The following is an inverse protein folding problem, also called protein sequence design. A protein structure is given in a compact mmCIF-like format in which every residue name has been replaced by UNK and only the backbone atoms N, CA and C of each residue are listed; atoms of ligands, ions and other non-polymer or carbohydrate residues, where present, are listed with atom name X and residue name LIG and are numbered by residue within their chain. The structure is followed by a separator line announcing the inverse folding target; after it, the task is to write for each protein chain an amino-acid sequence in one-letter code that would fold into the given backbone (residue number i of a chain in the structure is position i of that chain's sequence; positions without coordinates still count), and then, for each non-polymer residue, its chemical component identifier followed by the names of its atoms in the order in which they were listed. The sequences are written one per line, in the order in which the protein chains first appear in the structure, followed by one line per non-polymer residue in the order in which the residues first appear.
data_IF_171672609311
#
_entry.id   IF_171672609311
#
_cell.length_a   1.000
_cell.length_b   1.000
_cell.length_c   1.000
_cell.angle_alpha   90.00
_cell.angle_beta   90.00
_cell.angle_gamma   90.00
#
_symmetry.space_group_name_H-M   'P 1'
#
loop_
_entity.id
_entity.type
_entity.pdbx_description
1 polymer ?
#
# COMPACT_ATOMS: atom_id res chain seq x y z
N UNK A 1 -3.21 53.77 -51.89
CA UNK A 1 -4.40 53.33 -51.50
C UNK A 1 -5.00 52.21 -52.39
N UNK A 2 -5.03 50.79 -51.98
CA UNK A 2 -5.83 50.74 -50.55
C UNK A 2 -5.36 49.35 -49.96
N UNK A 3 -6.14 48.92 -48.68
CA UNK A 3 -5.41 48.09 -47.53
C UNK A 3 -5.79 46.66 -48.16
N UNK A 4 -4.04 45.65 -47.73
CA UNK A 4 -4.38 44.72 -47.65
C UNK A 4 -4.86 44.05 -46.32
N UNK A 5 -6.08 43.26 -46.19
CA UNK A 5 -6.63 42.78 -45.06
C UNK A 5 -5.93 41.83 -44.19
N UNK A 6 -5.22 42.07 -42.79
CA UNK A 6 -4.88 41.35 -42.08
C UNK A 6 -5.25 40.43 -41.35
N UNK A 7 -5.55 39.06 -41.92
CA UNK A 7 -6.00 37.97 -41.40
C UNK A 7 -5.47 37.55 -39.80
N UNK A 8 -5.57 38.00 -38.81
CA UNK A 8 -5.30 37.62 -37.28
C UNK A 8 -5.72 36.06 -36.96
N UNK A 9 -5.32 35.06 -36.57
CA UNK A 9 -5.15 34.02 -36.68
C UNK A 9 -6.17 33.62 -35.34
N UNK A 10 -7.42 33.24 -35.86
CA UNK A 10 -8.28 32.95 -34.28
C UNK A 10 -7.76 31.97 -33.73
N UNK A 11 -7.25 32.24 -32.37
CA UNK A 11 -6.66 31.17 -31.54
C UNK A 11 -7.86 30.45 -30.86
N UNK A 12 -7.70 28.85 -30.77
CA UNK A 12 -8.94 27.78 -30.20
C UNK A 12 -8.61 28.29 -28.59
N UNK A 13 -9.93 28.33 -27.86
CA UNK A 13 -9.69 28.81 -26.71
C UNK A 13 -9.44 27.78 -25.79
N UNK A 14 -8.60 27.98 -24.69
CA UNK A 14 -7.80 26.55 -24.23
C UNK A 14 -8.67 25.93 -23.29
N UNK A 15 -8.62 24.59 -23.53
CA UNK A 15 -9.46 23.58 -22.62
C UNK A 15 -9.44 24.33 -21.26
N UNK A 16 -10.75 24.49 -20.43
CA UNK A 16 -10.37 24.68 -19.25
C UNK A 16 -10.35 23.48 -18.27
N UNK A 17 -9.35 23.49 -17.74
CA UNK A 17 -8.38 22.51 -16.93
C UNK A 17 -10.14 21.97 -16.31
N UNK A 18 -10.48 19.87 -16.75
CA UNK A 18 -11.02 19.64 -15.91
C UNK A 18 -10.97 19.67 -14.78
N UNK A 19 -12.09 20.06 -14.21
CA UNK A 19 -12.35 19.87 -12.86
C UNK A 19 -12.88 18.41 -12.62
N UNK A 20 -11.62 17.85 -12.17
CA UNK A 20 -12.30 16.17 -11.49
C UNK A 20 -13.23 16.42 -9.95
N UNK A 21 -14.37 16.16 -11.17
CA UNK A 21 -15.64 15.33 -9.89
C UNK A 21 -14.73 14.54 -9.32
N UNK A 22 -14.61 15.15 -7.72
CA UNK A 22 -13.89 13.75 -6.86
C UNK A 22 -15.08 13.17 -6.49
N UNK A 23 -15.48 11.88 -7.09
CA UNK A 23 -16.01 11.01 -6.78
C UNK A 23 -16.12 10.35 -5.27
N UNK A 24 -16.63 10.33 -4.79
CA UNK A 24 -16.81 9.44 -3.24
C UNK A 24 -16.83 8.26 -3.68
N UNK A 25 -15.43 7.49 -3.87
CA UNK A 25 -14.95 5.95 -3.75
C UNK A 25 -15.28 5.51 -2.41
N UNK A 26 -16.18 4.57 -2.28
CA UNK A 26 -15.97 3.52 -1.27
C UNK A 26 -14.99 2.68 -0.92
N UNK A 27 -14.65 2.90 0.16
CA UNK A 27 -13.41 2.12 0.49
C UNK A 27 -13.62 0.62 0.65
N UNK A 28 -13.08 -0.15 -0.27
CA UNK A 28 -13.16 -1.82 -0.28
C UNK A 28 -12.31 -2.48 0.50
N UNK A 29 -11.30 -1.93 0.42
CA UNK A 29 -9.98 -2.47 0.98
C UNK A 29 -9.29 -1.56 1.67
N UNK A 30 -8.97 -1.67 3.51
CA UNK A 30 -8.93 -0.68 3.74
C UNK A 30 -6.88 -0.94 4.18
N UNK A 31 -6.55 -2.09 4.01
CA UNK A 31 -5.07 -2.35 4.24
C UNK A 31 -4.78 -1.97 2.61
N UNK A 32 -5.39 -2.11 1.53
CA UNK A 32 -4.78 -1.54 0.38
C UNK A 32 -4.68 0.02 0.29
N UNK A 33 -5.93 0.80 0.75
CA UNK A 33 -5.51 2.41 1.15
C UNK A 33 -4.31 2.66 2.11
N UNK A 34 -3.95 1.60 2.63
CA UNK A 34 -3.12 2.32 3.73
C UNK A 34 -1.64 1.28 3.26
N UNK A 35 -1.52 0.33 2.86
CA UNK A 35 -0.10 0.29 2.12
C UNK A 35 0.60 1.23 0.68
N UNK A 36 -0.63 1.25 -0.10
CA UNK A 36 -0.84 2.39 -1.08
C UNK A 36 -0.19 4.16 -0.55
N UNK A 37 -0.77 4.15 0.50
CA UNK A 37 -0.11 5.54 1.30
C UNK A 37 1.33 5.77 1.77
N UNK A 38 1.56 4.56 2.09
CA UNK A 38 3.16 3.77 2.43
C UNK A 38 4.05 4.39 1.16
N UNK A 39 3.60 3.17 0.28
CA UNK A 39 4.61 3.46 -0.79
C UNK A 39 4.78 5.13 -1.22
N UNK A 40 3.36 5.26 -1.98
CA UNK A 40 3.56 6.73 -1.99
C UNK A 40 4.51 8.10 -1.62
N UNK A 41 4.58 7.44 0.03
CA UNK A 41 5.34 8.43 0.57
C UNK A 41 6.63 8.10 0.65
N UNK A 42 6.74 7.03 0.63
CA UNK A 42 8.29 6.26 0.24
C UNK A 42 8.90 7.05 -0.97
N UNK A 43 8.02 6.82 -1.90
CA UNK A 43 8.49 7.40 -3.06
C UNK A 43 8.95 8.48 -2.89
N UNK A 44 7.95 8.80 -2.32
CA UNK A 44 8.36 11.03 -2.48
C UNK A 44 9.16 10.98 -1.39
N UNK A 45 10.13 10.31 -0.56
CA UNK A 45 11.09 10.85 0.07
C UNK A 45 10.35 11.41 1.66
N UNK A 46 9.38 11.11 2.00
CA UNK A 46 8.84 11.37 3.76
C UNK A 46 9.05 10.68 4.29
N UNK A 47 9.50 11.25 5.63
CA UNK A 47 10.15 10.72 6.49
C UNK A 47 9.09 10.06 7.51
N UNK A 48 7.85 10.58 7.39
CA UNK A 48 6.70 9.84 7.96
C UNK A 48 5.48 9.81 7.24
N UNK A 49 4.39 9.22 8.09
CA UNK A 49 3.28 8.65 7.14
C UNK A 49 2.16 8.75 8.39
N UNK A 50 1.19 8.99 7.92
CA UNK A 50 -0.17 9.30 8.98
C UNK A 50 -1.18 8.29 7.46
N UNK A 51 -1.39 7.46 8.19
CA UNK A 51 -2.63 6.41 7.33
C UNK A 51 -4.12 6.85 8.41
N UNK A 52 -5.00 7.25 8.10
CA UNK A 52 -6.17 6.89 8.52
C UNK A 52 -7.29 5.81 8.25
N UNK A 53 -7.06 5.16 8.86
CA UNK A 53 -7.91 3.75 8.87
C UNK A 53 -7.31 2.92 10.06
N UNK A 54 -7.48 2.59 11.61
CA UNK A 54 -7.12 2.09 12.61
C UNK A 54 -7.85 0.57 12.08
N UNK A 55 -7.31 -0.73 11.74
CA UNK A 55 -7.89 -1.60 12.19
C UNK A 55 -6.86 -2.64 12.65
N UNK A 56 -7.21 -3.59 13.40
CA UNK A 56 -6.48 -4.78 13.69
C UNK A 56 -5.28 -5.45 12.77
N UNK A 57 -6.17 -5.50 12.12
CA UNK A 57 -5.05 -6.06 11.18
C UNK A 57 -4.14 -5.52 10.24
N UNK A 58 -4.15 -4.13 10.32
CA UNK A 58 -3.05 -3.27 9.64
C UNK A 58 -1.93 -3.12 10.98
N UNK A 59 -2.54 -2.85 12.03
CA UNK A 59 -1.76 -2.85 13.23
C UNK A 59 -0.71 -4.01 13.59
N UNK A 60 -1.32 -5.31 12.90
CA UNK A 60 -0.33 -6.39 13.59
C UNK A 60 0.17 -6.78 12.14
N UNK A 61 -0.14 -6.35 11.01
CA UNK A 61 0.94 -6.37 9.48
C UNK A 61 2.02 -5.24 9.62
N UNK A 62 1.70 -3.72 10.30
CA UNK A 62 2.95 -3.38 10.39
C UNK A 62 4.11 -3.69 11.37
N UNK A 63 3.34 -4.09 12.91
CA UNK A 63 4.85 -4.82 13.38
C UNK A 63 5.48 -6.03 12.92
N UNK A 64 4.52 -6.59 12.07
CA UNK A 64 5.34 -7.52 11.26
C UNK A 64 6.78 -6.98 10.61
N UNK A 65 6.24 -5.73 9.39
CA UNK A 65 7.50 -5.03 9.03
C UNK A 65 8.50 -4.65 9.72
N UNK A 66 7.75 -4.09 10.91
CA UNK A 66 8.90 -3.63 11.83
C UNK A 66 9.77 -4.44 12.48
N UNK A 67 9.31 -5.65 12.74
CA UNK A 67 10.32 -7.05 13.22
C UNK A 67 11.36 -7.15 12.03
N UNK A 68 10.82 -7.11 11.01
CA UNK A 68 11.92 -7.11 9.46
C UNK A 68 12.84 -5.88 9.41
N UNK A 69 12.36 -4.95 9.84
CA UNK A 69 13.20 -3.50 9.98
C UNK A 69 13.04 -2.74 8.51
N UNK A 70 11.86 -2.88 7.96
CA UNK A 70 11.24 -1.99 6.51
C UNK A 70 10.60 -1.05 7.11
N UNK A 71 10.20 -0.58 8.34
CA UNK A 71 9.52 0.39 8.79
C UNK A 71 10.30 0.41 9.99
N UNK A 72 10.27 2.24 10.74
CA UNK A 72 10.53 2.69 11.83
C UNK A 72 9.60 2.30 13.29
N UNK A 73 9.75 3.30 13.70
CA UNK A 73 8.56 3.20 14.90
C UNK A 73 6.69 3.57 14.24
N UNK A 74 5.88 2.85 15.30
CA UNK A 74 4.76 3.00 15.04
C UNK A 74 4.12 3.81 15.89
N UNK A 75 3.24 4.49 15.74
CA UNK A 75 2.55 5.33 16.81
C UNK A 75 1.03 5.33 16.87
N UNK A 76 0.32 5.02 17.64
CA UNK A 76 -1.01 5.05 17.47
C UNK A 76 -1.62 5.93 18.01
N UNK A 77 -2.64 6.82 17.41
CA UNK A 77 -3.17 8.48 17.87
C UNK A 77 -4.30 7.71 17.61
N UNK A 78 -5.58 8.13 19.41
CA UNK A 78 -6.61 7.71 18.87
C UNK A 78 -6.86 9.04 18.77
N UNK A 79 -8.07 9.20 17.78
CA UNK A 79 -9.21 10.39 17.06
C UNK A 79 -11.06 9.89 18.10
N UNK A 80 -10.49 8.84 18.79
CA UNK A 80 -12.44 8.26 19.75
C UNK A 80 -13.20 8.20 18.30
N UNK A 81 -12.68 8.37 17.35
CA UNK A 81 -13.81 8.59 15.35
C UNK A 81 -13.24 6.68 15.03
N UNK A 82 -11.57 6.73 14.67
CA UNK A 82 -11.45 5.65 13.63
C UNK A 82 -9.90 5.43 13.67
N UNK A 83 -9.07 5.71 14.72
CA UNK A 83 -7.82 6.18 15.07
C UNK A 83 -7.43 6.52 14.03
N UNK A 84 -5.33 6.99 14.16
CA UNK A 84 -4.77 7.36 13.18
C UNK A 84 -3.79 6.57 14.05
N UNK A 85 -3.11 6.19 13.19
CA UNK A 85 -1.67 5.08 12.83
C UNK A 85 -0.33 6.45 11.83
N UNK A 86 0.87 6.68 13.04
CA UNK A 86 1.55 7.43 12.39
C UNK A 86 2.49 6.65 12.01
N UNK A 87 3.10 6.52 10.77
CA UNK A 87 4.85 5.41 10.57
C UNK A 87 5.34 5.53 10.44
N UNK A 88 6.89 6.03 10.86
CA UNK A 88 8.10 6.40 10.76
C UNK A 88 9.06 5.78 9.80
N UNK A 89 9.28 6.21 8.38
CA UNK A 89 9.73 5.62 7.31
C UNK A 89 11.47 6.01 7.19
N UNK A 90 11.78 4.43 7.01
CA UNK A 90 13.52 4.39 6.84
C UNK A 90 14.26 4.40 5.50
N UNK A 91 13.36 4.27 4.36
CA UNK A 91 14.13 4.44 3.12
C UNK A 91 14.03 2.81 2.48
N UNK A 92 14.19 2.25 3.27
CA UNK A 92 14.25 0.08 3.01
C UNK A 92 12.96 0.05 1.95
N UNK A 93 12.16 0.51 2.33
CA UNK A 93 10.55 -0.36 1.26
C UNK A 93 10.54 0.52 -0.11
N UNK A 94 10.60 -0.79 -0.97
CA UNK A 94 10.65 -0.99 -2.32
C UNK A 94 9.14 -0.46 -2.91
N UNK A 95 8.51 -2.26 -2.22
CA UNK A 95 7.00 -1.82 -3.01
C UNK A 95 6.53 -3.15 -1.25
N UNK A 96 4.81 -2.53 -1.06
CA UNK A 96 3.97 -3.33 -0.75
C UNK A 96 2.80 -3.57 -1.00
N UNK A 97 2.13 -4.38 -0.76
CA UNK A 97 1.00 -4.59 -1.91
C UNK A 97 0.03 -5.93 -1.23
N UNK A 98 -1.32 -5.35 -1.34
CA UNK A 98 -2.52 -6.66 -1.19
C UNK A 98 -2.73 -7.49 -2.41
N UNK A 99 -2.83 -8.76 -2.38
CA UNK A 99 -3.19 -9.36 -2.79
C UNK A 99 -4.45 -9.59 -2.85
N UNK A 100 -5.19 -9.65 -4.13
CA UNK A 100 -6.43 -9.57 -4.41
C UNK A 100 -7.29 -10.46 -5.47
N UNK A 101 -8.09 -11.40 -4.75
CA UNK A 101 -8.83 -11.87 -3.67
C UNK A 101 -7.90 -12.70 -2.60
N UNK A 102 -8.23 -12.77 -1.45
CA UNK A 102 -7.52 -13.62 -0.64
C UNK A 102 -7.71 -14.91 -0.63
N UNK A 103 -6.97 -15.85 -1.25
CA UNK A 103 -6.67 -16.89 -1.54
C UNK A 103 -6.64 -18.02 -0.82
N UNK A 104 -6.84 -18.95 -0.63
CA UNK A 104 -6.66 -20.39 0.76
C UNK A 104 -5.32 -20.61 0.32
N UNK A 105 -4.46 -21.06 0.75
CA UNK A 105 -2.42 -21.69 0.41
C UNK A 105 -2.69 -22.28 1.53
N UNK A 106 -2.08 -23.59 0.99
CA UNK A 106 -1.69 -25.06 1.93
C UNK A 106 -0.43 -24.72 2.05
N UNK A 107 0.30 -25.39 2.61
CA UNK A 107 1.80 -25.46 2.76
C UNK A 107 2.60 -25.68 2.13
N UNK A 108 2.28 -26.94 0.88
CA UNK A 108 2.93 -26.91 -0.38
C UNK A 108 3.17 -25.53 -1.11
N UNK A 109 2.15 -24.94 -1.56
CA UNK A 109 1.77 -23.69 -2.40
C UNK A 109 2.47 -22.33 -1.62
N UNK A 110 2.94 -22.55 -0.59
CA UNK A 110 3.73 -21.31 0.22
C UNK A 110 4.95 -20.89 -1.02
N UNK A 111 5.65 -21.88 -1.42
CA UNK A 111 6.88 -21.65 -2.07
C UNK A 111 6.62 -21.61 -3.27
N UNK A 112 5.30 -21.76 -4.22
CA UNK A 112 5.02 -21.68 -5.68
C UNK A 112 4.28 -19.85 -5.09
N UNK A 113 3.68 -19.90 -4.11
CA UNK A 113 3.50 -17.73 -4.15
C UNK A 113 4.67 -17.17 -4.00
N UNK A 114 5.79 -17.72 -2.87
CA UNK A 114 6.81 -17.07 -2.88
C UNK A 114 7.63 -16.99 -4.00
N UNK A 115 7.85 -17.71 -5.03
CA UNK A 115 8.19 -17.74 -6.04
C UNK A 115 7.81 -16.61 -7.04
N UNK A 116 6.52 -16.71 -7.18
CA UNK A 116 5.51 -16.28 -8.09
C UNK A 116 5.75 -14.72 -7.72
N UNK A 117 5.78 -14.06 -6.74
CA UNK A 117 5.61 -12.82 -5.96
C UNK A 117 6.92 -12.28 -5.71
N UNK A 118 7.90 -12.70 -5.01
CA UNK A 118 9.45 -12.35 -4.71
C UNK A 118 10.15 -12.26 -5.57
N UNK A 119 10.68 -10.92 -5.99
CA UNK A 119 11.64 -10.89 -7.07
C UNK A 119 12.95 -11.81 -6.91
N UNK A 120 13.08 -12.50 -5.08
CA UNK A 120 14.41 -13.60 -4.63
C UNK A 120 13.79 -14.06 -3.84
N UNK A 121 14.52 -15.21 -3.67
CA UNK A 121 14.09 -16.16 -2.45
C UNK A 121 14.91 -15.31 -1.08
N UNK A 122 15.54 -14.71 -1.62
CA UNK A 122 16.23 -13.78 -0.10
C UNK A 122 15.82 -13.01 0.33
N UNK A 123 15.17 -11.83 -0.53
CA UNK A 123 14.13 -10.68 -0.67
C UNK A 123 12.67 -10.69 -0.24
N UNK A 124 12.20 -9.80 0.45
CA UNK A 124 11.30 -9.75 0.71
C UNK A 124 10.23 -11.04 1.31
N UNK A 125 9.12 -10.42 2.38
CA UNK A 125 8.29 -11.30 3.16
C UNK A 125 6.75 -11.72 2.74
N UNK A 126 5.95 -12.75 2.48
CA UNK A 126 5.06 -12.81 1.95
C UNK A 126 4.34 -12.88 3.47
N UNK A 127 3.37 -11.94 3.21
CA UNK A 127 2.49 -12.35 5.28
C UNK A 127 1.61 -12.80 4.72
N UNK A 128 1.19 -14.23 5.59
CA UNK A 128 -0.13 -14.54 5.54
C UNK A 128 -1.16 -14.45 6.92
N UNK A 129 -2.20 -14.75 6.48
CA UNK A 129 -3.63 -14.81 7.85
C UNK A 129 -3.53 -16.54 8.47
N UNK A 130 -2.93 -16.79 9.13
CA UNK A 130 -3.63 -18.22 9.28
C UNK A 130 -4.15 -18.50 10.91
N UNK A 131 -4.83 -19.23 11.40
CA UNK A 131 -5.08 -19.13 12.88
C UNK A 131 -4.46 -18.70 13.92
N UNK A 132 -3.28 -18.92 13.72
CA UNK A 132 -2.46 -18.37 14.77
C UNK A 132 -1.95 -17.02 14.68
N UNK A 133 -2.53 -16.24 13.68
CA UNK A 133 -2.40 -14.73 13.96
C UNK A 133 -1.85 -14.36 12.03
N UNK A 134 -1.51 -13.48 11.71
CA UNK A 134 -0.96 -12.53 10.83
C UNK A 134 0.86 -12.78 10.94
N UNK A 135 1.18 -13.78 10.30
CA UNK A 135 2.57 -14.15 10.04
C UNK A 135 3.03 -13.88 9.05
N UNK A 136 4.78 -13.94 9.15
CA UNK A 136 5.66 -14.42 7.66
C UNK A 136 5.50 -15.60 7.02
N UNK A 137 5.19 -16.13 6.16
CA UNK A 137 5.49 -17.08 4.95
C UNK A 137 7.05 -18.07 5.89
N UNK A 138 8.00 -17.33 6.46
CA UNK A 138 8.81 -18.17 7.12
C UNK A 138 8.37 -18.84 8.38
N UNK A 139 7.81 -17.95 9.09
CA UNK A 139 6.94 -18.20 10.51
C UNK A 139 6.00 -19.70 10.08
N UNK A 140 5.15 -19.00 9.48
CA UNK A 140 3.91 -20.11 8.86
C UNK A 140 5.12 -21.57 8.86
N UNK A 141 5.88 -21.58 7.74
CA UNK A 141 6.61 -23.16 7.50
C UNK A 141 7.36 -23.39 8.97
N UNK A 142 7.55 -22.82 9.58
CA UNK A 142 8.54 -23.44 11.42
C UNK A 142 7.11 -23.62 11.78
N UNK A 143 6.31 -23.47 11.78
CA UNK A 143 4.74 -23.72 12.25
C UNK A 143 4.12 -24.44 11.86
N UNK A 144 4.46 -25.26 10.67
CA UNK A 144 3.73 -25.91 9.39
C UNK A 144 2.16 -25.58 9.50
N UNK A 145 1.93 -24.20 9.14
CA UNK A 145 0.61 -24.15 8.98
C UNK A 145 0.32 -23.52 7.84
N UNK A 146 -0.80 -23.63 7.08
CA UNK A 146 -1.46 -22.92 5.64
C UNK A 146 -1.91 -21.41 6.40
N UNK A 147 -2.50 -20.68 4.91
CA UNK A 147 -3.43 -19.67 5.71
C UNK A 147 -3.74 -18.98 4.52
N UNK A 148 -4.38 -17.81 4.68
CA UNK A 148 -5.02 -16.92 3.39
C UNK A 148 -3.85 -15.94 3.34
N UNK A 149 -3.66 -15.50 1.93
CA UNK A 149 -2.80 -14.75 1.57
C UNK A 149 -3.99 -12.95 2.20
#
# INVERSE_FOLDING_TARGET
FWLKPSVLPFSPPTPARRTSWKQKMVRISVLRDCLNGIINAEKRGKRQVMVRPNSKVIIKFLQVMQKHGYIGDLEIVDDHRAGKVVVELVGRLNKCGVISPRFDVVLGGIEQMASDILPSRQFGHLVLTTPYGIMDHEEARRKNTGGKI
#
